data_IF_800863009879
#
_entry.id   IF_800863009879
#
_cell.length_a   1.000
_cell.length_b   1.000
_cell.length_c   1.000
_cell.angle_alpha   90.00
_cell.angle_beta   90.00
_cell.angle_gamma   90.00
#
_symmetry.space_group_name_H-M   'P 1'
#
loop_
_entity.id
_entity.type
_entity.pdbx_description
1 polymer ?
#
# COMPACT_ATOMS: atom_id res chain seq x y z
N UNK A 1 12.40 28.10 23.87
CA UNK A 1 12.10 27.15 24.24
C UNK A 1 12.10 26.51 22.96
N UNK A 2 13.28 25.74 22.12
CA UNK A 2 13.56 25.55 20.52
C UNK A 2 12.99 24.25 20.84
N UNK A 3 12.05 23.81 19.88
CA UNK A 3 11.12 22.67 19.60
C UNK A 3 12.08 21.37 19.56
N UNK A 4 11.78 20.81 20.87
CA UNK A 4 12.98 19.58 20.71
C UNK A 4 12.13 18.78 19.55
N UNK A 5 13.17 18.83 18.64
CA UNK A 5 12.59 17.73 17.41
C UNK A 5 12.71 16.30 17.50
N UNK A 6 11.68 15.68 18.18
CA UNK A 6 11.29 14.02 18.38
C UNK A 6 12.16 13.05 16.92
N UNK A 7 13.49 13.52 17.02
CA UNK A 7 14.21 12.47 15.65
C UNK A 7 13.61 10.97 15.80
N UNK A 8 13.16 10.56 16.31
CA UNK A 8 12.44 9.11 16.36
C UNK A 8 11.43 9.19 15.64
N UNK A 9 10.51 9.77 15.60
CA UNK A 9 8.81 10.44 15.40
C UNK A 9 9.71 10.80 14.10
N UNK A 10 10.28 11.65 13.52
CA UNK A 10 10.67 12.00 12.05
C UNK A 10 11.19 10.22 11.37
N UNK A 11 12.38 9.87 12.01
CA UNK A 11 12.54 8.32 11.68
C UNK A 11 11.23 7.75 10.97
N UNK A 12 10.60 7.48 11.76
CA UNK A 12 9.22 6.76 11.67
C UNK A 12 8.53 7.14 10.85
N UNK A 13 7.99 8.46 10.70
CA UNK A 13 7.17 9.00 9.50
C UNK A 13 8.07 8.70 8.04
N UNK A 14 9.61 8.81 8.21
CA UNK A 14 10.68 8.51 6.72
C UNK A 14 9.94 7.37 6.55
N UNK A 15 10.45 6.64 7.53
CA UNK A 15 10.34 4.69 7.00
C UNK A 15 9.06 4.89 6.79
N UNK A 16 7.96 4.99 7.26
CA UNK A 16 6.24 4.88 7.01
C UNK A 16 6.52 5.25 5.22
N UNK A 17 6.80 6.43 4.92
CA UNK A 17 6.60 6.57 3.89
C UNK A 17 7.15 6.14 2.55
N UNK A 18 8.82 5.97 2.75
CA UNK A 18 9.52 4.73 2.15
C UNK A 18 9.29 3.72 1.50
N UNK A 19 8.42 2.51 3.05
CA UNK A 19 7.89 1.62 2.90
C UNK A 19 6.57 1.60 1.96
N UNK A 20 5.44 2.74 2.43
CA UNK A 20 4.71 3.03 1.40
C UNK A 20 4.83 3.06 -0.01
N UNK A 21 5.80 4.17 -0.04
CA UNK A 21 6.16 4.49 -1.43
C UNK A 21 6.63 3.15 -1.94
N UNK A 22 6.93 2.00 -1.48
CA UNK A 22 7.86 0.97 -2.49
C UNK A 22 7.18 0.34 -2.66
N UNK A 23 5.82 -0.09 -1.50
CA UNK A 23 4.72 -1.13 -1.93
C UNK A 23 3.96 -0.34 -3.41
N UNK A 24 3.41 1.20 -3.30
CA UNK A 24 3.00 1.60 -4.06
C UNK A 24 3.57 1.34 -5.46
N UNK A 25 4.97 1.70 -5.87
CA UNK A 25 6.07 1.76 -7.09
C UNK A 25 5.90 -0.32 -7.29
N UNK A 26 6.00 -0.82 -6.27
CA UNK A 26 5.51 -2.08 -6.82
C UNK A 26 4.45 -2.44 -7.32
N UNK A 27 3.34 -2.20 -6.96
CA UNK A 27 1.86 -2.59 -7.42
C UNK A 27 2.06 -1.67 -8.56
N UNK A 28 2.44 -0.66 -8.71
CA UNK A 28 2.28 -0.14 -10.33
C UNK A 28 3.12 -0.87 -11.69
N UNK A 29 3.93 -1.10 -11.02
CA UNK A 29 5.34 -1.79 -11.53
C UNK A 29 4.58 -3.46 -12.23
N UNK A 30 3.73 -3.90 -11.06
CA UNK A 30 3.37 -5.09 -11.40
C UNK A 30 1.97 -5.11 -12.26
N UNK A 31 1.44 -4.11 -12.07
CA UNK A 31 0.17 -3.49 -13.17
C UNK A 31 0.73 -3.31 -14.39
N UNK A 32 1.52 -3.06 -14.44
CA UNK A 32 2.22 -2.69 -15.87
C UNK A 32 2.94 -3.84 -16.56
N UNK A 33 3.52 -4.98 -15.95
CA UNK A 33 3.56 -5.79 -16.29
C UNK A 33 2.85 -6.70 -16.97
N UNK A 34 1.56 -6.78 -16.63
CA UNK A 34 -0.05 -7.81 -16.92
C UNK A 34 0.40 -7.93 -18.37
N UNK A 35 0.56 -8.76 -18.81
CA UNK A 35 0.55 -9.47 -20.12
C UNK A 35 -0.84 -9.73 -21.02
N UNK A 36 -1.81 -9.27 -21.65
CA UNK A 36 -2.71 -9.61 -22.51
C UNK A 36 -3.09 -10.86 -22.78
N UNK A 37 -1.93 -11.31 -23.68
CA UNK A 37 -1.92 -13.14 -24.29
C UNK A 37 -0.95 -13.20 -23.17
N UNK A 38 -1.60 -14.53 -22.82
CA UNK A 38 -0.83 -15.82 -22.57
C UNK A 38 0.10 -16.30 -23.73
N UNK A 39 1.87 -16.41 -23.01
CA UNK A 39 2.56 -16.87 -24.50
C UNK A 39 2.34 -18.21 -24.46
N UNK A 40 2.62 -18.68 -25.66
CA UNK A 40 2.33 -19.92 -26.46
C UNK A 40 2.91 -21.07 -25.58
N UNK A 41 3.83 -20.72 -24.96
CA UNK A 41 4.89 -21.87 -24.05
C UNK A 41 3.94 -22.20 -23.04
N UNK A 42 2.83 -21.47 -22.36
CA UNK A 42 2.11 -21.70 -21.48
C UNK A 42 1.19 -22.13 -21.74
N UNK A 43 0.20 -22.49 -23.07
CA UNK A 43 -0.92 -22.65 -23.03
C UNK A 43 -1.57 -23.83 -23.25
N UNK A 44 -0.19 -24.68 -23.04
CA UNK A 44 -0.52 -26.06 -22.61
C UNK A 44 -0.83 -26.77 -21.20
N UNK A 45 -0.57 -25.77 -20.50
CA UNK A 45 -0.52 -25.72 -18.91
C UNK A 45 -1.71 -24.71 -18.08
N UNK A 46 -1.92 -23.74 -19.43
CA UNK A 46 -2.76 -22.94 -18.61
C UNK A 46 -4.15 -22.36 -19.47
N UNK A 47 -5.44 -22.56 -18.91
CA UNK A 47 -6.35 -22.16 -19.62
C UNK A 47 -6.40 -20.46 -19.80
N UNK A 48 -6.86 -20.25 -20.87
CA UNK A 48 -6.87 -18.66 -21.80
C UNK A 48 -7.87 -18.22 -20.65
N UNK A 49 -9.18 -18.51 -20.62
CA UNK A 49 -10.16 -17.74 -19.57
C UNK A 49 -9.74 -17.61 -17.96
N UNK A 50 -8.97 -18.77 -17.43
CA UNK A 50 -8.76 -18.03 -16.61
C UNK A 50 -7.37 -17.70 -16.29
N UNK A 51 -6.33 -17.53 -17.55
CA UNK A 51 -5.62 -16.28 -17.15
C UNK A 51 -6.30 -15.28 -17.67
N UNK A 52 -6.89 -14.79 -17.93
CA UNK A 52 -7.58 -13.85 -18.54
C UNK A 52 -8.63 -12.88 -16.98
N UNK A 53 -9.24 -14.24 -16.62
CA UNK A 53 -10.15 -13.61 -14.92
C UNK A 53 -8.98 -13.07 -14.34
N UNK A 54 -7.82 -13.87 -14.10
CA UNK A 54 -6.49 -13.78 -12.99
C UNK A 54 -6.08 -12.10 -13.26
N UNK A 55 -5.50 -11.88 -14.34
CA UNK A 55 -5.86 -10.60 -14.67
C UNK A 55 -6.42 -9.40 -14.27
N UNK A 56 -7.25 -9.89 -14.53
CA UNK A 56 -9.01 -8.96 -14.40
C UNK A 56 -8.80 -8.77 -12.33
N UNK A 57 -8.64 -9.49 -12.01
CA UNK A 57 -8.61 -9.84 -10.73
C UNK A 57 -7.47 -8.89 -10.28
N UNK A 58 -6.14 -9.19 -10.20
CA UNK A 58 -5.29 -8.70 -10.24
C UNK A 58 -5.53 -7.16 -10.37
N UNK A 59 -5.90 -6.90 -11.27
CA UNK A 59 -6.15 -5.29 -11.72
C UNK A 59 -6.72 -4.75 -10.87
N UNK A 60 -7.73 -5.33 -10.36
CA UNK A 60 -9.24 -5.01 -9.83
C UNK A 60 -8.65 -4.79 -8.24
N UNK A 61 -8.10 -5.56 -7.52
CA UNK A 61 -7.02 -5.93 -6.53
C UNK A 61 -6.14 -4.91 -5.88
N UNK A 62 -5.61 -4.55 -7.09
CA UNK A 62 -4.13 -3.64 -7.29
C UNK A 62 -4.65 -2.42 -6.81
N UNK A 63 -5.78 -2.03 -7.84
CA UNK A 63 -6.27 -0.47 -7.54
C UNK A 63 -7.32 -0.24 -6.20
N UNK A 64 -7.70 -1.31 -5.59
CA UNK A 64 -8.22 -1.20 -4.45
C UNK A 64 -6.60 -1.17 -3.02
N UNK A 65 -6.11 -1.96 -3.36
CA UNK A 65 -4.98 -2.02 -2.80
C UNK A 65 -4.18 -0.61 -2.49
N UNK A 66 -4.04 0.21 -3.71
CA UNK A 66 -3.59 1.47 -3.75
C UNK A 66 -4.42 2.67 -2.91
N UNK A 67 -5.78 2.27 -3.13
CA UNK A 67 -6.58 3.05 -2.36
C UNK A 67 -6.57 3.34 -1.02
N UNK A 68 -6.69 1.97 -0.69
CA UNK A 68 -6.86 1.72 1.14
C UNK A 68 -5.70 1.39 1.91
N UNK A 69 -4.13 1.25 0.90
CA UNK A 69 -2.65 1.74 1.50
C UNK A 69 -3.08 3.06 1.73
N UNK A 70 -3.27 4.20 0.67
CA UNK A 70 -3.58 5.50 0.92
C UNK A 70 -4.18 6.28 2.26
N UNK A 71 -5.22 5.85 2.04
CA UNK A 71 -6.22 6.08 3.22
C UNK A 71 -5.75 5.72 4.13
N UNK A 72 -5.23 4.36 4.49
CA UNK A 72 -5.07 4.32 5.69
C UNK A 72 -3.60 4.54 6.50
N UNK A 73 -3.10 4.97 5.52
CA UNK A 73 -1.70 6.02 5.44
C UNK A 73 -2.00 7.30 5.84
N UNK A 74 -2.55 8.20 5.91
CA UNK A 74 -3.20 9.27 5.90
C UNK A 74 -3.97 8.90 7.08
N UNK A 75 -5.24 8.07 7.77
CA UNK A 75 -6.03 8.24 8.77
C UNK A 75 -4.48 8.05 9.91
N UNK A 76 -3.71 7.08 9.90
CA UNK A 76 -2.64 6.64 10.31
C UNK A 76 -1.87 8.56 11.49
N UNK A 77 -1.22 9.21 10.12
CA UNK A 77 -0.99 9.94 9.94
C UNK A 77 -1.55 11.53 11.06
N UNK A 78 -2.82 11.34 9.92
CA UNK A 78 -3.67 12.02 10.92
C UNK A 78 -3.92 12.25 12.48
N UNK A 79 -4.49 10.54 12.57
CA UNK A 79 -4.78 10.09 13.78
C UNK A 79 -3.66 10.79 14.74
N UNK A 80 -2.32 10.22 14.41
CA UNK A 80 -1.14 10.51 15.34
C UNK A 80 -0.69 12.04 15.34
N UNK A 81 -0.72 12.94 13.86
CA UNK A 81 -0.93 14.39 14.49
C UNK A 81 -1.96 15.04 15.19
N UNK A 82 -2.89 14.50 15.50
CA UNK A 82 -4.28 15.17 15.82
C UNK A 82 -3.69 14.51 17.53
N UNK A 83 -2.96 14.21 17.76
CA UNK A 83 -2.58 13.43 19.08
C UNK A 83 -3.55 12.21 19.98
N UNK A 84 -3.86 11.43 18.77
CA UNK A 84 -5.05 10.40 19.06
C UNK A 84 -4.68 9.28 20.07
N UNK A 85 -3.25 8.64 19.85
CA UNK A 85 -2.40 8.34 21.14
C UNK A 85 -2.78 8.68 22.17
N UNK A 86 -2.41 9.72 22.14
CA UNK A 86 -2.59 10.42 24.06
C UNK A 86 -4.27 10.86 24.05
N UNK A 87 -5.00 10.61 23.46
CA UNK A 87 -6.31 10.54 23.28
C UNK A 87 -7.22 8.94 24.08
N UNK A 88 -6.42 7.84 23.57
CA UNK A 88 -6.82 6.35 23.61
C UNK A 88 -6.19 6.39 25.02
N UNK A 89 -4.84 6.71 25.48
CA UNK A 89 -4.05 6.21 26.62
C UNK A 89 -5.34 6.65 27.76
N UNK A 90 -5.69 8.23 27.33
CA UNK A 90 -6.53 9.09 28.76
C UNK A 90 -7.60 7.94 28.41
N UNK A 91 -8.21 7.28 27.73
CA UNK A 91 -9.97 6.75 27.69
C UNK A 91 -9.58 5.70 28.18
N UNK A 92 -8.41 4.90 28.17
CA UNK A 92 -8.07 3.45 28.67
C UNK A 92 -7.56 3.74 29.86
N UNK A 93 -7.38 4.66 31.07
CA UNK A 93 -6.88 4.90 31.80
C UNK A 93 -7.93 4.91 33.24
#
# INVERSE_FOLDING_TARGET
>A
MAPEFNTIALVLIVALLLLWNLDFLATLLNLGSLRPELPGDFGDVFDQDKYARSQEYIRANSRFSIITSAASLTILLVFWFLGGFGWLDSWTR
#
